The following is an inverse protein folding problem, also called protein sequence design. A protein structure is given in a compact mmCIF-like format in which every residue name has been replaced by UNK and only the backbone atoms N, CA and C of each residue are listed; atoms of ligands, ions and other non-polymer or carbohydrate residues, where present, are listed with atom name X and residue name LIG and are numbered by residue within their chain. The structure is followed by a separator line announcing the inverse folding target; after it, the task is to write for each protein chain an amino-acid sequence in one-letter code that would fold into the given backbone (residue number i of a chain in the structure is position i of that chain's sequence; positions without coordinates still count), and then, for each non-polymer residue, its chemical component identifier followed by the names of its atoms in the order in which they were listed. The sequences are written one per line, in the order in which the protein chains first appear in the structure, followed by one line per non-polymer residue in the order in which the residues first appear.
data_IF_762895133654
#
_entry.id   IF_762895133654
#
_cell.length_a   1.000
_cell.length_b   1.000
_cell.length_c   1.000
_cell.angle_alpha   90.00
_cell.angle_beta   90.00
_cell.angle_gamma   90.00
#
_symmetry.space_group_name_H-M   'P 1'
#
loop_
_entity.id
_entity.type
_entity.pdbx_description
1 polymer ?
#
# COMPACT_ATOMS: atom_id res chain seq x y z
N UNK A 1 27.58 26.00 21.20
CA UNK A 1 27.51 25.40 19.73
C UNK A 1 26.35 24.12 20.56
N UNK A 2 25.38 24.09 21.05
CA UNK A 2 24.90 22.80 21.60
C UNK A 2 24.83 22.12 20.74
N UNK A 3 24.73 20.37 20.45
CA UNK A 3 24.56 19.52 20.53
C UNK A 3 23.37 19.78 19.37
N UNK A 4 24.02 19.69 18.41
CA UNK A 4 22.79 19.53 16.86
C UNK A 4 22.20 17.75 16.92
N UNK A 5 21.14 18.20 17.91
CA UNK A 5 19.86 16.90 17.60
C UNK A 5 19.94 16.62 15.91
N UNK A 6 20.93 15.55 15.79
CA UNK A 6 20.92 15.25 14.03
C UNK A 6 19.69 14.45 13.90
N UNK A 7 18.48 15.01 13.49
CA UNK A 7 17.03 14.09 13.02
C UNK A 7 17.44 13.39 11.83
N UNK A 8 17.08 12.11 12.12
CA UNK A 8 17.47 11.34 11.17
C UNK A 8 15.99 10.80 10.32
N UNK A 9 16.19 11.86 9.23
CA UNK A 9 14.98 12.15 8.52
C UNK A 9 14.65 10.66 7.39
N UNK A 10 15.24 9.12 7.98
CA UNK A 10 15.28 8.70 6.64
C UNK A 10 14.00 7.50 7.21
N UNK A 11 12.91 8.35 7.21
CA UNK A 11 11.82 8.04 7.30
C UNK A 11 10.62 8.57 6.30
N UNK A 12 8.94 8.46 6.63
CA UNK A 12 8.03 8.98 5.45
C UNK A 12 8.49 10.62 5.77
N UNK A 13 8.14 11.33 4.89
CA UNK A 13 7.87 12.33 5.35
C UNK A 13 6.94 12.75 6.58
N UNK A 14 5.46 12.34 6.24
CA UNK A 14 4.26 12.59 6.83
C UNK A 14 5.06 11.78 8.20
N UNK A 15 5.46 11.05 8.56
CA UNK A 15 5.46 10.19 9.58
C UNK A 15 6.29 11.37 10.00
N UNK A 16 7.33 11.63 9.82
CA UNK A 16 8.74 12.14 10.27
C UNK A 16 7.52 13.31 10.57
N UNK A 17 6.82 14.02 10.65
CA UNK A 17 6.22 15.84 10.90
C UNK A 17 5.79 15.52 12.04
N UNK A 18 5.15 14.26 12.31
CA UNK A 18 4.47 14.01 13.39
C UNK A 18 5.73 13.89 14.53
N UNK A 19 6.46 13.41 14.27
CA UNK A 19 7.85 13.04 15.41
C UNK A 19 8.43 14.44 15.92
N UNK A 20 8.68 15.44 14.93
CA UNK A 20 9.05 17.51 14.97
C UNK A 20 8.29 17.96 16.35
N UNK A 21 6.52 17.61 15.71
CA UNK A 21 5.64 18.27 16.75
C UNK A 21 5.87 17.30 18.18
N UNK A 22 5.99 16.04 18.02
CA UNK A 22 5.81 15.31 20.05
C UNK A 22 7.63 15.33 19.96
N UNK A 23 8.18 15.92 19.60
CA UNK A 23 9.66 16.73 20.16
C UNK A 23 10.10 17.47 20.59
N UNK A 24 8.66 18.81 20.31
CA UNK A 24 8.38 19.79 20.99
C UNK A 24 8.97 20.97 19.75
N UNK A 25 9.24 20.34 18.21
CA UNK A 25 9.77 21.31 17.82
C UNK A 25 8.50 22.60 17.55
N UNK A 26 9.35 23.65 17.28
CA UNK A 26 8.29 24.83 17.20
C UNK A 26 7.73 24.78 15.35
N UNK A 27 6.36 25.71 15.08
CA UNK A 27 5.76 25.48 14.43
C UNK A 27 6.36 26.51 13.56
N UNK A 28 7.18 26.15 12.36
CA UNK A 28 7.92 27.27 11.31
C UNK A 28 6.66 27.75 10.36
N UNK A 29 5.53 27.05 10.12
CA UNK A 29 4.86 27.27 8.99
C UNK A 29 3.82 26.61 8.39
N UNK A 30 3.45 26.19 7.64
CA UNK A 30 2.38 25.44 7.01
C UNK A 30 2.02 25.40 5.78
N UNK A 31 1.38 24.74 4.74
CA UNK A 31 0.87 24.59 3.75
C UNK A 31 -0.57 23.73 3.35
N UNK A 32 -1.49 23.96 2.72
CA UNK A 32 -2.58 23.23 2.02
C UNK A 32 -2.67 22.89 0.81
N UNK A 33 -2.91 21.22 0.76
CA UNK A 33 -2.88 20.88 -0.57
C UNK A 33 -4.48 20.19 -0.80
N UNK A 34 -4.39 19.84 -2.05
CA UNK A 34 -5.62 19.71 -2.44
C UNK A 34 -5.52 18.42 -3.51
N UNK A 35 -5.94 17.21 -2.65
CA UNK A 35 -6.59 15.96 -2.73
C UNK A 35 -7.62 15.45 -3.77
N UNK A 36 -7.73 14.78 -5.53
CA UNK A 36 -8.31 14.62 -6.22
C UNK A 36 -8.58 13.01 -6.26
N UNK A 37 -9.88 13.13 -6.61
CA UNK A 37 -10.81 11.72 -6.91
C UNK A 37 -11.49 11.75 -7.65
N UNK A 38 -12.22 10.61 -8.33
CA UNK A 38 -13.50 10.33 -9.07
C UNK A 38 -14.23 9.97 -8.57
N UNK A 39 -13.95 9.66 -6.73
CA UNK A 39 -15.09 9.14 -5.76
C UNK A 39 -15.68 10.08 -4.63
N UNK A 40 -16.57 10.27 -4.15
CA UNK A 40 -17.56 11.47 -3.53
C UNK A 40 -16.79 11.45 -2.24
N UNK A 41 -16.32 12.50 -1.49
CA UNK A 41 -16.00 12.23 0.33
C UNK A 41 -17.29 12.86 1.04
N UNK A 42 -17.90 12.42 1.53
CA UNK A 42 -19.18 12.95 2.30
C UNK A 42 -18.91 12.79 4.04
N UNK A 43 -19.76 13.34 4.48
CA UNK A 43 -20.29 13.12 6.19
C UNK A 43 -19.79 14.49 6.84
N UNK A 44 -18.85 14.42 7.93
CA UNK A 44 -17.61 15.57 8.44
C UNK A 44 -16.89 16.58 7.52
N UNK A 45 -17.59 17.62 8.33
CA UNK A 45 -16.18 18.81 7.83
C UNK A 45 -14.84 18.76 7.88
N UNK A 46 -14.17 18.21 9.10
CA UNK A 46 -13.17 18.37 8.83
C UNK A 46 -12.34 16.57 9.89
N UNK A 47 -11.50 16.58 9.39
CA UNK A 47 -10.52 15.39 10.99
C UNK A 47 -9.17 15.89 11.15
N UNK A 48 -9.07 16.08 12.35
CA UNK A 48 -8.24 16.50 13.15
C UNK A 48 -7.01 15.42 13.75
N UNK A 49 -5.98 15.47 12.84
CA UNK A 49 -4.84 14.48 13.02
C UNK A 49 -3.46 15.02 13.19
N UNK A 50 -2.96 16.10 14.48
CA UNK A 50 -1.82 17.29 14.34
C UNK A 50 -0.85 16.21 14.11
N UNK A 51 0.39 16.51 13.09
CA UNK A 51 0.32 18.13 12.35
C UNK A 51 -1.15 18.43 11.59
N UNK A 52 -1.45 17.37 10.87
CA UNK A 52 -2.57 17.59 9.75
C UNK A 52 -3.79 17.57 9.83
N UNK A 53 -4.35 18.32 9.26
CA UNK A 53 -6.41 18.42 8.71
C UNK A 53 -6.18 18.02 7.76
N UNK A 54 -7.48 17.10 8.22
CA UNK A 54 -8.23 16.89 6.66
C UNK A 54 -9.75 16.99 6.45
N UNK A 55 -9.74 18.49 5.55
CA UNK A 55 -11.35 18.88 4.90
C UNK A 55 -12.00 18.64 3.93
N UNK A 56 -13.02 18.41 4.70
CA UNK A 56 -14.13 17.56 3.25
C UNK A 56 -14.57 18.91 2.17
N UNK A 57 -13.62 19.05 1.02
CA UNK A 57 -14.29 19.86 -0.19
C UNK A 57 -15.46 20.14 -0.63
N UNK A 58 -16.74 19.34 -0.33
CA UNK A 58 -17.89 18.80 -0.74
C UNK A 58 -17.75 18.81 -2.08
N UNK A 59 -16.41 18.10 -2.98
CA UNK A 59 -16.41 18.17 -4.17
C UNK A 59 -17.70 17.06 -4.72
N UNK A 60 -17.54 17.43 -6.35
CA UNK A 60 -18.54 16.51 -6.59
C UNK A 60 -17.74 16.32 -7.94
N UNK A 61 -17.09 14.71 -8.28
CA UNK A 61 -16.58 14.91 -9.27
C UNK A 61 -17.87 14.24 -9.91
N UNK A 62 -17.85 14.97 -11.28
CA UNK A 62 -19.01 15.18 -12.59
C UNK A 62 -18.43 13.51 -13.53
N UNK A 63 -18.93 13.10 -13.51
CA UNK A 63 -19.44 11.59 -14.86
C UNK A 63 -18.01 11.44 -14.91
N UNK A 64 -17.50 10.49 -13.97
CA UNK A 64 -15.87 10.12 -13.73
C UNK A 64 -14.39 10.84 -13.54
N UNK A 65 -14.52 12.39 -13.49
CA UNK A 65 -13.87 13.28 -13.98
C UNK A 65 -13.53 13.71 -12.14
N UNK A 66 -12.35 13.53 -12.24
CA UNK A 66 -11.31 14.36 -10.86
C UNK A 66 -11.92 15.33 -10.88
N UNK A 67 -12.21 15.35 -9.40
CA UNK A 67 -12.56 16.64 -8.93
C UNK A 67 -11.67 16.69 -7.42
N UNK A 68 -11.62 18.10 -6.78
CA UNK A 68 -10.80 18.50 -5.21
C UNK A 68 -11.76 17.57 -4.27
N UNK A 69 -11.54 16.64 -3.55
CA UNK A 69 -12.24 15.83 -2.73
C UNK A 69 -11.67 16.22 -1.45
N UNK A 70 -11.01 16.19 -0.75
CA UNK A 70 -10.13 16.92 0.22
C UNK A 70 -9.32 17.63 0.20
N UNK A 71 -9.02 18.71 1.11
CA UNK A 71 -8.09 19.45 1.22
C UNK A 71 -7.12 18.88 2.87
N UNK A 72 -5.72 19.20 2.61
CA UNK A 72 -4.74 18.47 3.76
C UNK A 72 -4.59 19.86 3.89
N UNK A 73 -4.43 20.36 5.35
CA UNK A 73 -3.48 21.11 5.86
C UNK A 73 -2.53 20.07 6.61
N UNK A 74 -1.43 21.31 6.22
CA UNK A 74 0.17 20.61 7.22
C UNK A 74 0.50 21.59 8.12
N UNK A 75 0.27 21.65 8.88
CA UNK A 75 1.10 22.30 10.27
C UNK A 75 2.86 22.36 10.15
N UNK A 76 3.29 22.89 9.75
CA UNK A 76 4.89 22.62 9.68
C UNK A 76 6.11 22.68 10.98
N UNK A 77 6.54 21.95 11.61
CA UNK A 77 7.39 21.51 12.34
C UNK A 77 8.34 21.07 12.02
N UNK A 78 8.90 20.93 10.85
CA UNK A 78 10.18 20.63 10.46
C UNK A 78 11.76 21.68 11.19
N UNK A 79 12.80 21.08 11.82
CA UNK A 79 13.73 22.00 12.13
C UNK A 79 14.52 21.98 11.22
N UNK A 80 15.48 22.59 11.01
CA UNK A 80 16.48 22.81 9.98
C UNK A 80 17.53 21.98 10.23
N UNK A 81 17.07 20.88 8.84
CA UNK A 81 17.34 19.45 8.94
C UNK A 81 18.87 19.92 8.13
N UNK A 82 19.60 19.19 8.88
CA UNK A 82 20.91 19.10 8.40
C UNK A 82 20.79 18.17 7.39
N UNK A 83 22.05 18.42 6.11
CA UNK A 83 21.88 17.98 4.52
C UNK A 83 22.16 16.37 4.99
N UNK A 84 21.19 15.53 4.71
CA UNK A 84 21.78 13.73 4.80
C UNK A 84 23.11 13.63 4.74
N UNK A 85 23.87 13.14 5.19
CA UNK A 85 25.06 12.64 5.22
C UNK A 85 25.34 11.85 3.63
N UNK A 86 26.24 12.98 3.02
CA UNK A 86 26.80 12.38 1.41
C UNK A 86 27.76 11.54 1.48
N UNK A 87 28.30 10.72 2.30
CA UNK A 87 29.55 10.03 2.10
C UNK A 87 29.22 8.53 1.97
N UNK A 88 27.84 8.19 1.75
CA UNK A 88 27.04 7.35 1.62
C UNK A 88 26.11 7.02 0.92
N UNK A 89 25.58 6.24 0.10
CA UNK A 89 24.51 5.99 -1.20
C UNK A 89 23.54 5.63 0.28
N UNK A 90 22.56 6.48 0.33
CA UNK A 90 21.17 5.59 1.52
C UNK A 90 20.10 5.92 0.77
N UNK A 91 18.59 4.76 0.60
CA UNK A 91 17.75 4.43 -0.16
C UNK A 91 16.59 3.72 0.78
N UNK A 92 16.73 3.99 1.90
CA UNK A 92 16.50 3.05 3.18
C UNK A 92 14.99 3.85 2.73
N UNK A 93 15.12 5.17 3.21
CA UNK A 93 14.02 5.94 3.39
C UNK A 93 13.41 6.55 1.95
N UNK A 94 13.83 5.95 0.80
CA UNK A 94 12.97 6.84 -0.56
C UNK A 94 11.99 6.29 -1.17
N UNK A 95 11.25 7.25 -1.20
CA UNK A 95 9.71 6.72 -1.29
C UNK A 95 9.52 7.38 -2.90
N UNK A 96 10.30 8.26 -3.16
CA UNK A 96 9.68 9.21 -4.73
C UNK A 96 8.18 9.86 -4.62
N UNK A 97 7.98 10.23 -3.58
CA UNK A 97 7.02 11.01 -2.70
C UNK A 97 6.75 12.40 -2.44
N UNK A 98 6.32 12.92 -2.19
CA UNK A 98 6.39 14.46 -1.34
C UNK A 98 5.04 13.92 -0.52
N UNK A 99 4.96 15.00 0.65
CA UNK A 99 4.54 14.44 1.84
C UNK A 99 2.76 14.53 1.78
N UNK A 100 2.21 15.18 0.92
CA UNK A 100 0.64 15.07 0.54
C UNK A 100 0.61 14.09 -0.09
N UNK A 101 1.56 13.82 -0.83
CA UNK A 101 0.94 12.32 -2.00
C UNK A 101 1.21 10.98 -1.04
N UNK A 102 2.43 11.13 0.28
CA UNK A 102 2.41 9.98 1.24
C UNK A 102 0.89 9.64 1.66
N UNK A 103 0.28 10.72 2.32
CA UNK A 103 -1.06 10.80 2.63
C UNK A 103 -1.98 10.25 1.85
N UNK A 104 -2.23 10.27 0.56
CA UNK A 104 -3.33 10.23 -0.08
C UNK A 104 -2.57 8.74 -0.70
N UNK A 105 -1.83 8.33 -0.63
CA UNK A 105 -1.66 6.94 -0.91
C UNK A 105 -2.24 6.12 0.47
N UNK A 106 -1.78 6.44 1.64
CA UNK A 106 -2.49 5.99 2.50
C UNK A 106 -3.85 5.91 2.50
N UNK A 107 -4.54 6.97 2.67
CA UNK A 107 -5.79 7.21 2.32
C UNK A 107 -6.77 6.48 1.03
N UNK A 108 -5.92 6.24 0.05
CA UNK A 108 -6.13 5.16 -1.04
C UNK A 108 -6.20 4.13 -0.57
N UNK A 109 -5.36 3.66 0.24
CA UNK A 109 -4.89 1.87 1.21
C UNK A 109 -6.86 1.75 2.17
N UNK A 110 -6.89 3.02 2.71
CA UNK A 110 -7.83 2.76 3.44
C UNK A 110 -9.63 3.05 3.25
N UNK A 111 -9.49 3.98 2.27
CA UNK A 111 -10.59 3.39 1.47
C UNK A 111 -11.05 3.27 0.13
N UNK A 112 -9.94 2.48 -0.75
CA UNK A 112 -10.09 1.81 -1.84
C UNK A 112 -10.81 3.01 -2.44
N UNK A 113 -10.51 4.02 -2.89
CA UNK A 113 -10.95 4.89 -3.97
C UNK A 113 -9.33 5.72 -4.25
N UNK A 114 -9.42 5.77 -6.13
CA UNK A 114 -8.27 6.64 -6.71
C UNK A 114 -8.08 8.39 -6.21
N UNK A 115 -7.10 8.77 -5.34
CA UNK A 115 -6.87 9.40 -4.40
C UNK A 115 -5.30 10.10 -4.72
N UNK A 116 -4.93 11.07 -5.77
CA UNK A 116 -3.99 11.75 -5.70
C UNK A 116 -3.75 13.24 -5.36
N UNK A 117 -2.61 13.81 -4.82
CA UNK A 117 -2.22 15.18 -4.27
C UNK A 117 -2.21 15.94 -5.97
N UNK A 118 -2.58 17.06 -6.14
CA UNK A 118 -2.18 17.92 -6.71
C UNK A 118 -1.60 18.84 -6.61
N UNK A 119 -1.00 18.98 -5.49
CA UNK A 119 0.16 20.08 -4.99
C UNK A 119 -0.36 20.67 -4.32
N UNK A 120 0.46 21.81 -3.41
CA UNK A 120 -0.02 22.53 -2.49
C UNK A 120 -0.73 23.66 -3.55
N UNK A 121 -1.86 24.32 -2.71
CA UNK A 121 -2.52 25.74 -3.10
C UNK A 121 -2.05 26.76 -2.08
N UNK A 122 -1.82 26.56 -1.21
CA UNK A 122 -1.55 27.56 -0.07
C UNK A 122 -0.38 27.18 1.18
N UNK A 123 0.64 28.51 1.19
CA UNK A 123 1.23 28.57 2.11
C UNK A 123 1.48 29.29 3.67
N UNK A 124 1.66 29.27 4.66
CA UNK A 124 1.51 30.04 6.03
C UNK A 124 2.92 30.19 6.39
N UNK A 125 3.02 31.53 6.68
CA UNK A 125 3.93 32.31 7.60
C UNK A 125 3.75 32.17 9.07
N UNK A 126 4.58 31.41 9.86
CA UNK A 126 4.25 31.83 11.66
C UNK A 126 2.77 31.82 12.24
N UNK A 127 2.54 32.08 13.24
CA UNK A 127 1.23 31.84 13.72
C UNK A 127 0.19 33.14 13.48
N UNK A 128 0.74 34.33 13.26
CA UNK A 128 0.09 35.34 12.32
C UNK A 128 -1.07 35.19 11.09
N UNK A 129 -0.33 34.12 10.40
CA UNK A 129 -0.94 34.12 8.60
C UNK A 129 -2.00 32.99 9.03
N UNK A 130 -3.28 33.60 9.95
CA UNK A 130 -4.31 33.31 9.80
C UNK A 130 -5.07 33.12 8.42
N UNK A 131 -4.78 33.21 7.60
CA UNK A 131 -5.47 33.18 5.73
C UNK A 131 -4.26 32.48 4.98
N UNK A 132 -2.94 32.14 4.96
CA UNK A 132 -2.27 32.18 3.98
C UNK A 132 -2.28 32.72 2.84
N UNK A 133 -0.84 32.90 2.47
CA UNK A 133 -0.66 33.18 0.47
C UNK A 133 -1.11 32.33 -0.08
N UNK A 134 -2.21 32.40 -0.83
CA UNK A 134 -2.62 31.42 -2.09
C UNK A 134 -0.62 31.55 -3.33
N UNK A 135 -0.73 29.97 -3.28
CA UNK A 135 0.38 30.01 -4.38
C UNK A 135 0.35 28.03 -5.07
N UNK A 136 -0.24 28.64 -6.54
CA UNK A 136 -0.12 27.37 -7.28
C UNK A 136 1.20 26.74 -7.91
N UNK A 137 2.40 27.34 -8.06
CA UNK A 137 3.22 27.12 -8.98
C UNK A 137 3.91 25.43 -8.89
N UNK A 138 3.32 25.04 -7.88
CA UNK A 138 3.89 23.50 -7.15
C UNK A 138 2.34 22.51 -7.82
N UNK A 139 1.22 23.26 -8.06
CA UNK A 139 -0.16 23.12 -8.26
C UNK A 139 -0.74 22.16 -9.36
N UNK A 140 -0.77 21.11 -9.94
CA UNK A 140 -1.49 20.53 -11.12
C UNK A 140 -2.48 19.47 -10.60
N UNK A 141 -4.04 19.24 -11.66
CA UNK A 141 -4.61 18.56 -11.74
C UNK A 141 -4.15 17.43 -11.78
N UNK A 142 -3.90 16.06 -11.26
CA UNK A 142 -3.50 14.80 -11.94
C UNK A 142 -3.98 14.47 -12.71
N UNK A 143 -3.10 13.56 -13.75
CA UNK A 143 -3.62 13.57 -15.31
C UNK A 143 -4.28 12.17 -15.00
N UNK A 144 -5.59 11.84 -15.39
CA UNK A 144 -6.51 10.92 -15.31
C UNK A 144 -7.19 11.05 -16.79
N UNK A 145 -7.83 9.57 -17.69
CA UNK A 145 -8.56 9.37 -18.31
C UNK A 145 -9.49 8.66 -18.13
N UNK A 146 -10.61 9.88 -18.11
CA UNK A 146 -12.26 8.97 -17.58
C UNK A 146 -12.71 7.68 -18.28
N UNK A 147 -13.30 6.68 -17.33
CA UNK A 147 -13.78 5.56 -18.36
C UNK A 147 -15.40 5.58 -18.02
N UNK A 148 -16.55 5.46 -19.08
CA UNK A 148 -17.79 4.77 -18.52
C UNK A 148 -18.02 3.51 -17.33
N UNK A 149 -17.16 2.57 -18.00
CA UNK A 149 -16.80 1.56 -17.21
C UNK A 149 -15.64 0.80 -16.32
N UNK A 150 -15.62 1.59 -15.25
CA UNK A 150 -14.38 1.22 -14.56
C UNK A 150 -13.92 -0.11 -14.20
N UNK A 151 -12.48 -0.70 -14.60
CA UNK A 151 -12.77 -2.14 -14.02
C UNK A 151 -12.28 -2.24 -12.98
N UNK A 152 -11.26 -1.35 -12.39
CA UNK A 152 -11.20 -1.35 -10.61
C UNK A 152 -10.54 0.36 -10.48
N UNK A 153 -11.02 0.49 -8.92
CA UNK A 153 -12.19 0.37 -8.17
C UNK A 153 -13.15 1.03 -9.01
N UNK A 154 -14.61 0.76 -8.39
CA UNK A 154 -15.40 1.43 -9.03
C UNK A 154 -15.52 2.81 -8.35
N UNK A 155 -16.07 4.00 -8.96
CA UNK A 155 -16.19 5.12 -7.98
C UNK A 155 -17.54 5.03 -6.89
N UNK A 156 -17.17 5.48 -5.97
CA UNK A 156 -18.13 5.31 -4.85
C UNK A 156 -18.03 5.91 -3.62
N UNK A 157 -18.84 6.17 -2.98
CA UNK A 157 -18.94 7.09 -1.82
C UNK A 157 -18.49 6.87 -0.62
N UNK A 158 -17.24 7.85 0.13
CA UNK A 158 -17.39 7.41 1.30
C UNK A 158 -17.29 8.54 1.89
N UNK A 159 -16.85 8.02 3.62
CA UNK A 159 -17.77 9.25 4.51
C UNK A 159 -16.40 9.19 5.15
N UNK A 160 -16.04 10.70 5.57
CA UNK A 160 -14.89 11.35 6.39
C UNK A 160 -14.52 10.38 7.46
N UNK A 161 -15.75 9.63 8.15
CA UNK A 161 -15.31 9.42 9.33
C UNK A 161 -14.98 7.74 9.11
N UNK A 162 -14.79 7.52 8.05
CA UNK A 162 -14.16 6.40 7.67
C UNK A 162 -12.78 6.17 7.73
N UNK A 163 -12.13 7.46 8.20
CA UNK A 163 -10.60 7.96 8.07
C UNK A 163 -10.66 8.59 9.68
N UNK A 164 -11.72 7.93 10.35
CA UNK A 164 -11.18 8.24 12.14
C UNK A 164 -9.95 7.02 12.41
N UNK A 165 -9.15 7.44 13.24
CA UNK A 165 -8.09 6.94 14.17
C UNK A 165 -6.87 6.69 13.34
N UNK A 166 -7.23 6.41 11.56
CA UNK A 166 -6.03 5.65 10.84
C UNK A 166 -4.53 6.49 11.04
N UNK A 167 -4.87 7.71 11.28
CA UNK A 167 -3.19 8.74 11.41
C UNK A 167 -2.71 8.31 12.79
N UNK A 168 -3.64 8.04 13.90
CA UNK A 168 -3.14 7.85 15.20
C UNK A 168 -2.25 6.03 14.77
N UNK A 169 -3.13 5.26 14.36
CA UNK A 169 -2.31 3.48 13.63
C UNK A 169 -1.24 3.90 12.60
N UNK A 170 -1.07 4.53 12.31
CA UNK A 170 0.58 5.58 11.26
C UNK A 170 1.32 6.08 12.06
N UNK A 171 1.12 6.73 12.94
CA UNK A 171 1.83 7.36 13.36
C UNK A 171 2.81 6.43 14.79
N UNK A 172 1.76 5.41 15.32
CA UNK A 172 2.39 4.42 16.18
C UNK A 172 3.35 3.25 15.52
N UNK A 173 3.28 3.22 14.53
CA UNK A 173 4.21 2.11 13.91
C UNK A 173 5.93 2.58 13.39
N UNK A 174 6.15 2.25 13.98
CA UNK A 174 8.36 2.10 13.93
C UNK A 174 8.94 2.44 12.66
N UNK A 175 9.41 3.27 12.64
CA UNK A 175 9.75 3.82 11.46
C UNK A 175 10.04 3.41 10.20
N UNK A 176 10.69 1.72 10.21
CA UNK A 176 10.45 0.65 8.90
C UNK A 176 9.13 0.11 8.64
N UNK A 177 8.65 0.06 9.28
CA UNK A 177 7.29 -0.65 9.25
C UNK A 177 6.08 0.87 8.43
N UNK A 178 6.69 1.68 9.12
CA UNK A 178 6.55 3.04 8.03
C UNK A 178 6.39 2.96 6.68
N UNK A 179 8.00 2.99 6.86
CA UNK A 179 8.72 2.78 4.89
C UNK A 179 7.58 1.57 4.49
N UNK A 180 7.62 0.58 5.21
CA UNK A 180 7.08 -0.58 4.18
C UNK A 180 5.52 -0.11 3.91
N UNK A 181 5.00 0.50 4.89
CA UNK A 181 3.25 0.79 4.73
C UNK A 181 3.18 1.71 3.73
N UNK A 182 3.67 2.82 3.41
CA UNK A 182 3.64 4.09 2.39
C UNK A 182 3.76 3.93 0.84
N UNK A 183 5.21 1.86 1.31
CA UNK A 183 5.83 1.99 -0.07
C UNK A 183 4.59 1.06 -0.62
N UNK A 184 4.03 -0.12 -0.02
CA UNK A 184 2.87 -0.71 -0.06
C UNK A 184 1.68 -0.19 -0.53
N UNK A 185 1.12 0.84 0.44
CA UNK A 185 0.18 1.82 -0.08
C UNK A 185 0.29 2.51 -1.54
N UNK A 186 1.48 2.77 -1.92
CA UNK A 186 1.80 3.43 -3.46
C UNK A 186 1.56 2.74 -3.92
N UNK A 187 1.89 1.24 -4.51
CA UNK A 187 1.96 0.61 -4.99
C UNK A 187 0.42 0.11 -4.94
N UNK A 188 -0.20 -0.28 -3.95
CA UNK A 188 -2.04 -0.21 -4.45
C UNK A 188 -2.69 1.38 -4.86
N UNK A 189 -2.37 2.45 -4.41
CA UNK A 189 -2.57 3.07 -5.22
C UNK A 189 -2.56 3.94 -6.71
N UNK A 190 -1.31 3.15 -6.77
CA UNK A 190 -1.03 3.25 -8.55
C UNK A 190 -1.45 2.53 -9.27
N UNK A 191 -1.85 0.76 -8.81
CA UNK A 191 -2.78 -0.18 -9.32
C UNK A 191 -4.44 0.60 -9.41
N UNK A 192 -4.93 1.44 -8.62
CA UNK A 192 -5.95 1.84 -8.29
C UNK A 192 -6.58 2.90 -9.69
N UNK A 193 -5.20 3.43 -10.11
CA UNK A 193 -5.12 4.77 -10.68
C UNK A 193 -5.10 3.99 -11.97
N UNK A 194 -3.72 3.19 -12.74
CA UNK A 194 -4.01 2.39 -13.67
C UNK A 194 -4.64 1.43 -14.24
N UNK A 195 -5.49 0.86 -13.68
CA UNK A 195 -6.30 -0.42 -13.60
C UNK A 195 -7.42 0.01 -14.89
N UNK A 196 -7.75 1.29 -15.63
CA UNK A 196 -8.61 1.13 -16.50
C UNK A 196 -7.81 1.53 -18.11
N UNK A 197 -6.32 1.84 -17.98
CA UNK A 197 -5.86 2.49 -18.81
C UNK A 197 -5.06 1.53 -19.22
N UNK A 198 -4.33 0.87 -18.48
CA UNK A 198 -3.40 -0.25 -18.38
C UNK A 198 -3.23 -1.99 -16.98
N UNK A 199 -4.35 -2.09 -17.09
CA UNK A 199 -4.84 -3.15 -15.76
C UNK A 199 -3.91 -4.80 -16.05
N UNK A 200 -3.07 -4.77 -17.18
CA UNK A 200 -1.87 -5.60 -16.71
C UNK A 200 -0.86 -4.93 -15.57
N UNK A 201 -0.68 -3.61 -15.75
CA UNK A 201 0.42 -2.84 -14.90
C UNK A 201 -0.56 -3.05 -13.65
N UNK A 202 -1.61 -2.76 -13.34
CA UNK A 202 -2.75 -2.66 -12.25
C UNK A 202 -1.99 -3.96 -11.23
N UNK A 203 -2.08 -5.22 -12.41
CA UNK A 203 -2.51 -6.63 -12.02
C UNK A 203 -0.51 -6.42 -11.03
N UNK A 204 0.54 -6.24 -11.70
CA UNK A 204 1.86 -5.87 -11.61
C UNK A 204 2.16 -5.15 -10.25
N UNK A 205 1.37 -4.62 -9.96
CA UNK A 205 1.55 -3.32 -8.57
C UNK A 205 0.78 -3.59 -7.56
N UNK A 206 -0.54 -4.12 -7.95
CA UNK A 206 -1.24 -5.18 -6.52
C UNK A 206 0.24 -6.01 -6.21
N UNK A 207 0.78 -7.28 -6.78
CA UNK A 207 1.45 -8.38 -6.47
C UNK A 207 2.49 -7.77 -5.67
N UNK A 208 3.52 -6.57 -6.32
CA UNK A 208 4.30 -5.84 -6.19
C UNK A 208 3.97 -4.95 -4.68
N UNK A 209 2.63 -4.58 -4.22
CA UNK A 209 1.99 -4.01 -3.20
C UNK A 209 2.83 -5.68 -1.46
N UNK A 210 2.03 -6.74 -2.39
CA UNK A 210 1.64 -8.03 -0.98
C UNK A 210 3.62 -8.12 -1.11
N UNK A 211 4.44 -7.87 -1.99
CA UNK A 211 6.20 -7.98 -2.25
C UNK A 211 6.70 -7.42 -0.60
N UNK A 212 6.35 -6.14 -1.09
CA UNK A 212 6.38 -4.95 0.03
C UNK A 212 6.56 -5.69 1.29
N UNK A 213 5.25 -6.19 1.84
CA UNK A 213 5.04 -6.19 3.10
C UNK A 213 5.67 -8.10 3.46
N UNK A 214 5.98 -8.67 2.45
CA UNK A 214 6.27 -10.29 2.26
C UNK A 214 7.27 -10.04 2.60
N UNK A 215 8.35 -9.25 2.38
CA UNK A 215 9.85 -8.49 2.01
C UNK A 215 10.36 -8.26 3.47
N UNK A 216 9.16 -7.72 4.33
CA UNK A 216 9.31 -7.55 6.17
C UNK A 216 9.59 -8.72 6.44
N UNK A 217 8.36 -9.71 6.31
CA UNK A 217 8.46 -10.32 7.19
C UNK A 217 9.34 -11.70 6.94
N UNK A 218 10.09 -11.94 8.42
CA UNK A 218 11.44 -12.60 8.36
C UNK A 218 10.64 -14.25 7.66
N UNK A 219 11.17 -14.93 6.78
CA UNK A 219 11.54 -16.24 6.58
C UNK A 219 12.63 -16.54 7.30
N UNK A 220 12.79 -16.55 8.51
CA UNK A 220 14.07 -17.28 9.31
C UNK A 220 14.47 -18.68 9.26
N UNK A 221 15.73 -18.87 9.51
CA UNK A 221 16.13 -20.41 9.31
C UNK A 221 15.29 -21.55 8.52
N UNK A 222 14.51 -20.90 7.24
CA UNK A 222 14.01 -22.33 6.51
C UNK A 222 14.94 -22.86 5.77
N UNK A 223 14.96 -24.43 5.47
CA UNK A 223 16.28 -25.54 5.12
C UNK A 223 15.35 -25.33 3.44
N UNK A 224 16.74 -24.35 3.01
CA UNK A 224 16.84 -24.50 1.54
C UNK A 224 16.02 -26.01 0.64
N UNK A 225 15.74 -27.29 1.03
CA UNK A 225 15.83 -28.37 0.35
C UNK A 225 13.96 -28.64 1.02
N UNK A 226 13.94 -28.29 1.74
CA UNK A 226 12.05 -28.19 2.44
C UNK A 226 12.01 -27.00 1.77
N UNK A 227 12.28 -25.72 1.86
CA UNK A 227 11.70 -24.86 0.83
C UNK A 227 11.53 -25.37 -0.53
N UNK A 228 12.95 -26.11 -1.28
CA UNK A 228 12.31 -26.39 -3.11
C UNK A 228 11.17 -27.10 -3.02
N UNK A 229 10.79 -28.45 -2.22
CA UNK A 229 9.70 -29.30 -2.10
C UNK A 229 8.78 -28.89 -1.75
N UNK A 230 8.77 -27.53 -1.04
CA UNK A 230 7.16 -27.17 -0.54
C UNK A 230 6.72 -26.58 -1.64
N UNK A 231 7.64 -25.55 -2.23
CA UNK A 231 7.12 -24.54 -3.28
C UNK A 231 7.53 -25.11 -4.72
N UNK A 232 8.12 -25.98 -4.91
CA UNK A 232 8.57 -26.56 -6.29
C UNK A 232 8.68 -28.24 -6.42
N UNK A 233 7.19 -28.70 -5.77
CA UNK A 233 7.58 -30.00 -5.84
C UNK A 233 7.33 -31.12 -7.05
N UNK A 234 7.48 -30.62 -7.96
CA UNK A 234 7.57 -31.95 -9.46
C UNK A 234 9.39 -31.23 -9.60
N UNK A 235 9.59 -30.07 -9.69
CA UNK A 235 11.20 -29.95 -9.62
C UNK A 235 11.75 -30.62 -8.27
N UNK A 236 11.50 -30.68 -7.08
CA UNK A 236 12.02 -31.65 -6.25
C UNK A 236 12.09 -32.97 -6.57
N UNK A 237 11.04 -33.36 -6.77
CA UNK A 237 10.96 -34.71 -6.86
C UNK A 237 11.95 -35.54 -8.12
N UNK A 238 11.68 -34.78 -9.19
CA UNK A 238 12.59 -35.07 -10.71
C UNK A 238 14.26 -34.93 -9.88
N UNK A 239 14.55 -34.09 -9.01
CA UNK A 239 15.85 -34.10 -8.66
C UNK A 239 16.40 -35.44 -7.30
N UNK A 240 15.35 -35.44 -6.82
CA UNK A 240 15.53 -36.62 -5.94
C UNK A 240 15.32 -38.14 -7.12
N UNK A 241 14.70 -38.25 -7.99
CA UNK A 241 14.81 -39.59 -9.12
C UNK A 241 16.03 -39.33 -9.76
N UNK A 242 16.95 -38.41 -9.94
CA UNK A 242 17.63 -38.37 -10.64
C UNK A 242 19.04 -38.54 -10.02
N UNK A 243 19.06 -38.41 -8.85
CA UNK A 243 20.47 -38.55 -7.91
C UNK A 243 20.48 -38.11 -6.48
N UNK A 244 19.01 -38.43 -6.17
CA UNK A 244 18.64 -38.52 -4.79
C UNK A 244 18.76 -37.39 -4.20
N UNK A 245 18.77 -37.39 -2.70
CA UNK A 245 18.42 -36.31 -1.51
C UNK A 245 19.87 -35.56 -1.87
N UNK A 246 21.24 -35.97 -2.04
CA UNK A 246 22.52 -35.49 -2.59
C UNK A 246 22.04 -33.81 -3.85
N UNK A 247 21.70 -34.38 -4.43
CA UNK A 247 21.50 -33.09 -5.47
C UNK A 247 20.12 -32.79 -5.05
N UNK A 248 19.59 -32.90 -4.52
CA UNK A 248 18.59 -32.07 -3.66
C UNK A 248 19.28 -30.50 -3.24
N UNK A 249 19.92 -31.38 -2.18
CA UNK A 249 20.91 -30.52 -1.05
C UNK A 249 21.43 -29.37 -1.85
N UNK A 250 22.45 -29.83 -3.60
CA UNK A 250 23.08 -29.38 -3.74
C UNK A 250 22.58 -28.04 -4.68
N UNK A 251 21.19 -28.10 -5.19
CA UNK A 251 20.12 -27.63 -6.09
C UNK A 251 19.79 -26.26 -5.26
N UNK A 252 19.15 -26.77 -4.49
CA UNK A 252 18.24 -26.45 -3.37
C UNK A 252 18.97 -24.76 -3.15
N UNK A 253 20.03 -24.75 -2.45
CA UNK A 253 20.92 -22.91 -2.02
C UNK A 253 20.82 -22.55 -3.33
N UNK A 254 20.79 -23.04 -4.54
CA UNK A 254 21.03 -22.07 -5.90
C UNK A 254 19.96 -21.62 -6.10
N UNK A 255 18.62 -22.23 -6.33
CA UNK A 255 17.21 -21.75 -6.08
C UNK A 255 16.67 -20.86 -5.00
N UNK A 256 17.34 -21.41 -3.68
CA UNK A 256 16.78 -20.78 -2.41
C UNK A 256 15.81 -19.06 -2.72
N UNK A 257 17.21 -18.17 -3.31
CA UNK A 257 16.40 -16.77 -3.62
C UNK A 257 15.19 -16.46 -4.29
N UNK A 258 14.90 -17.07 -5.24
CA UNK A 258 13.97 -17.60 -6.09
C UNK A 258 12.02 -17.79 -5.53
N UNK A 259 12.67 -19.05 -4.56
CA UNK A 259 11.76 -20.03 -4.24
C UNK A 259 11.18 -19.32 -2.98
N UNK A 260 12.41 -18.53 -1.87
CA UNK A 260 11.91 -17.46 -0.97
C UNK A 260 11.23 -16.07 -1.48
N UNK A 261 11.00 -15.94 -2.61
CA UNK A 261 10.22 -14.92 -2.51
C UNK A 261 8.90 -15.68 -3.14
N UNK A 262 8.54 -16.09 -3.77
CA UNK A 262 7.15 -17.18 -3.77
C UNK A 262 6.91 -17.26 -2.34
N UNK A 263 8.10 -18.42 -1.92
CA UNK A 263 6.91 -18.45 -0.29
C UNK A 263 6.78 -17.65 0.98
N UNK A 264 7.69 -16.46 0.45
CA UNK A 264 6.91 -15.70 1.36
C UNK A 264 5.98 -14.47 0.78
N UNK A 265 5.80 -14.27 -0.63
CA UNK A 265 4.58 -13.94 -0.91
C UNK A 265 2.91 -14.91 -0.52
N UNK A 266 3.22 -16.08 -0.37
CA UNK A 266 2.44 -16.90 -0.53
C UNK A 266 2.13 -16.83 1.05
N UNK A 267 3.20 -16.89 1.79
CA UNK A 267 2.89 -17.09 3.40
C UNK A 267 2.51 -15.85 4.34
N UNK A 268 2.57 -14.69 3.42
CA UNK A 268 2.00 -13.53 3.50
C UNK A 268 0.83 -13.54 3.59
N UNK A 269 -0.01 -13.69 2.44
CA UNK A 269 -1.38 -13.66 1.74
C UNK A 269 -1.74 -14.60 2.84
N UNK A 270 -1.21 -15.88 2.79
CA UNK A 270 -2.24 -16.65 3.49
C UNK A 270 -2.38 -16.29 5.17
N UNK A 271 -1.46 -15.77 5.83
CA UNK A 271 -1.26 -15.30 7.12
C UNK A 271 -2.46 -13.40 7.20
N UNK A 272 -2.20 -12.83 6.20
CA UNK A 272 -2.87 -11.74 6.71
C UNK A 272 -4.52 -11.59 5.32
N UNK A 273 -4.76 -12.69 5.04
CA UNK A 273 -6.04 -13.26 4.23
C UNK A 273 -7.49 -12.43 4.78
N UNK A 274 -7.92 -11.56 4.30
CA UNK A 274 -9.25 -11.23 4.24
C UNK A 274 -10.25 -12.19 4.38
N UNK A 275 -11.60 -12.10 4.89
CA UNK A 275 -12.72 -12.69 5.01
C UNK A 275 -13.27 -12.74 3.73
N UNK A 276 -14.02 -13.28 3.08
CA UNK A 276 -14.67 -12.82 2.15
C UNK A 276 -15.41 -11.51 2.11
N UNK A 277 -15.42 -11.15 1.00
CA UNK A 277 -16.29 -9.76 0.65
C UNK A 277 -17.65 -10.03 1.11
N UNK A 278 -18.36 -8.59 2.09
CA UNK A 278 -19.87 -8.94 2.98
C UNK A 278 -20.69 -8.87 1.43
N UNK A 279 -20.96 -8.48 0.27
CA UNK A 279 -22.02 -8.39 -0.52
C UNK A 279 -20.93 -8.87 -1.86
N UNK A 280 -21.68 -9.98 -2.31
CA UNK A 280 -21.04 -11.39 -3.02
C UNK A 280 -22.26 -11.63 -4.56
N UNK A 281 -21.62 -11.96 -5.76
CA UNK A 281 -22.42 -12.01 -6.65
C UNK A 281 -22.82 -13.49 -6.28
N UNK A 282 -23.69 -13.99 -7.40
CA UNK A 282 -24.66 -15.56 -7.00
C UNK A 282 -23.29 -16.42 -6.94
N UNK A 283 -23.68 -17.17 -6.75
CA UNK A 283 -22.54 -18.40 -5.87
C UNK A 283 -21.93 -19.07 -6.98
N UNK A 284 -22.92 -19.32 -8.40
CA UNK A 284 -21.63 -19.58 -9.93
C UNK A 284 -20.42 -18.70 -9.75
N UNK A 285 -20.68 -17.34 -9.85
CA UNK A 285 -19.58 -16.64 -10.19
C UNK A 285 -19.27 -16.19 -8.87
N UNK A 286 -18.71 -16.46 -7.55
CA UNK A 286 -18.09 -16.80 -6.55
C UNK A 286 -16.49 -17.52 -6.58
N UNK A 287 -15.52 -16.90 -6.04
CA UNK A 287 -14.46 -17.83 -5.84
C UNK A 287 -14.95 -18.12 -4.57
N UNK A 288 -13.79 -19.26 -4.26
CA UNK A 288 -14.01 -20.22 -3.06
C UNK A 288 -12.61 -20.03 -2.05
N UNK A 289 -13.36 -19.13 -1.11
CA UNK A 289 -12.52 -18.45 -0.24
C UNK A 289 -12.01 -19.11 0.95
N UNK A 290 -11.94 -20.44 1.02
CA UNK A 290 -10.98 -21.37 1.69
C UNK A 290 -9.24 -21.00 1.10
N UNK A 291 -8.45 -21.24 2.31
CA UNK A 291 -6.96 -20.77 1.66
C UNK A 291 -6.39 -22.00 0.31
N UNK A 292 -7.19 -23.25 0.74
CA UNK A 292 -6.38 -24.27 -0.79
C UNK A 292 -6.98 -23.71 -2.19
N UNK A 293 -8.16 -23.26 -1.93
CA UNK A 293 -8.58 -23.26 -2.98
C UNK A 293 -7.96 -21.60 -3.55
N UNK A 294 -8.04 -20.30 -2.44
CA UNK A 294 -7.53 -19.09 -2.67
C UNK A 294 -6.07 -19.40 -3.23
N UNK A 295 -4.82 -20.47 -2.38
CA UNK A 295 -3.36 -20.55 -2.76
C UNK A 295 -3.29 -20.77 -4.39
N UNK A 296 -4.37 -22.04 -4.91
CA UNK A 296 -4.03 -22.08 -6.24
C UNK A 296 -4.03 -20.76 -6.82
N UNK A 297 -5.14 -20.10 -7.28
CA UNK A 297 -5.70 -18.51 -7.94
C UNK A 297 -5.08 -17.72 -7.88
N UNK A 298 -4.41 -17.81 -6.42
CA UNK A 298 -3.11 -16.46 -6.37
C UNK A 298 -2.04 -16.64 -6.92
N UNK A 299 -1.56 -18.24 -6.67
CA UNK A 299 -0.15 -19.18 -7.58
C UNK A 299 -0.02 -18.68 -8.72
N UNK A 300 -2.02 -18.57 -9.27
CA UNK A 300 -1.82 -18.50 -10.52
C UNK A 300 -1.76 -16.72 -11.10
N UNK A 301 -1.98 -16.72 -10.57
CA UNK A 301 -1.26 -15.12 -10.39
C UNK A 301 -0.42 -14.62 -10.29
N UNK A 302 0.51 -14.84 -9.18
CA UNK A 302 1.66 -14.97 -9.37
C UNK A 302 2.77 -15.40 -10.62
N UNK A 303 2.43 -15.92 -11.20
CA UNK A 303 2.97 -16.89 -11.95
C UNK A 303 2.84 -16.01 -13.38
N UNK A 304 1.89 -15.55 -13.62
CA UNK A 304 1.34 -14.45 -14.67
C UNK A 304 2.39 -13.11 -14.32
N UNK A 305 2.10 -12.70 -13.68
CA UNK A 305 3.32 -11.51 -13.00
C UNK A 305 4.32 -12.17 -13.48
N UNK A 306 5.25 -13.46 -12.95
CA UNK A 306 6.32 -13.66 -13.50
C UNK A 306 6.63 -13.71 -15.10
N UNK A 307 5.22 -14.37 -15.65
CA UNK A 307 5.14 -14.77 -16.83
C UNK A 307 5.76 -13.06 -17.66
N UNK A 308 4.98 -12.24 -17.05
CA UNK A 308 4.88 -11.02 -17.86
C UNK A 308 6.20 -9.89 -17.84
N UNK A 309 6.98 -10.06 -17.16
CA UNK A 309 8.28 -9.32 -16.54
C UNK A 309 9.15 -10.00 -17.08
N UNK A 310 9.50 -11.64 -17.11
CA UNK A 310 10.32 -12.11 -17.67
C UNK A 310 9.88 -12.61 -19.41
N UNK A 311 8.87 -13.48 -19.51
CA UNK A 311 8.46 -13.21 -20.90
C UNK A 311 7.60 -12.78 -21.99
N UNK A 312 7.32 -11.15 -21.01
CA UNK A 312 6.45 -10.34 -22.00
C UNK A 312 5.35 -10.86 -22.36
N UNK A 313 4.89 -12.19 -22.21
CA UNK A 313 3.46 -12.45 -22.15
C UNK A 313 2.01 -11.93 -21.17
N UNK A 314 1.61 -11.13 -22.27
CA UNK A 314 0.40 -10.88 -21.72
C UNK A 314 -0.60 -11.26 -20.35
N UNK A 315 -1.16 -10.59 -19.31
CA UNK A 315 -2.18 -11.22 -18.43
C UNK A 315 -2.97 -11.64 -19.22
N UNK A 316 -3.55 -12.90 -19.69
CA UNK A 316 -5.01 -12.92 -20.04
C UNK A 316 -6.27 -11.92 -20.38
N UNK A 317 -6.44 -11.87 -21.12
CA UNK A 317 -7.71 -10.72 -21.82
C UNK A 317 -8.12 -10.78 -20.49
N UNK A 318 -9.49 -11.80 -20.57
CA UNK A 318 -10.67 -11.80 -19.89
C UNK A 318 -10.82 -11.14 -18.31
N UNK A 319 -9.00 -11.07 -17.69
CA UNK A 319 -8.27 -10.57 -16.42
C UNK A 319 -8.63 -9.33 -16.31
N UNK A 320 -8.43 -8.55 -17.54
CA UNK A 320 -8.42 -7.65 -17.70
C UNK A 320 -9.33 -6.56 -18.38
N UNK A 321 -10.31 -6.97 -18.35
CA UNK A 321 -11.96 -6.44 -18.37
C UNK A 321 -12.80 -6.24 -17.42
N UNK A 322 -13.74 -4.96 -17.47
CA UNK A 322 -14.95 -5.02 -16.91
C UNK A 322 -15.38 -6.23 -16.61
N UNK A 323 -15.60 -6.26 -14.92
CA UNK A 323 -16.50 -7.66 -14.72
C UNK A 323 -17.89 -7.42 -15.06
N UNK A 324 -18.74 -9.05 -15.39
CA UNK A 324 -19.74 -8.69 -15.17
C UNK A 324 -20.56 -8.48 -13.85
N UNK A 325 -21.70 -8.24 -14.06
CA UNK A 325 -22.80 -8.49 -12.59
C UNK A 325 -23.65 -9.51 -12.58
N UNK A 326 -23.60 -10.09 -11.51
CA UNK A 326 -24.60 -11.07 -10.89
C UNK A 326 -25.15 -10.85 -9.81
N UNK A 327 -26.33 -10.60 -9.99
CA UNK A 327 -27.41 -10.14 -8.44
C UNK A 327 -26.75 -8.87 -8.13
N UNK A 328 -26.06 -8.49 -6.78
CA UNK A 328 -26.17 -7.29 -6.30
C UNK A 328 -24.82 -6.84 -6.04
N UNK A 329 -23.54 -7.64 -7.02
CA UNK A 329 -22.29 -7.42 -7.02
C UNK A 329 -21.42 -7.82 -8.26
N UNK A 330 -20.04 -7.61 -8.65
CA UNK A 330 -19.72 -8.03 -9.52
C UNK A 330 -19.29 -9.37 -9.80
N UNK A 331 -19.16 -10.20 -10.51
CA UNK A 331 -18.45 -11.52 -10.61
C UNK A 331 -17.36 -11.52 -10.11
N UNK A 332 -16.54 -12.24 -9.01
CA UNK A 332 -15.61 -12.76 -9.00
C UNK A 332 -14.68 -13.16 -9.87
N UNK A 333 -14.72 -13.81 -10.64
CA UNK A 333 -14.33 -14.86 -11.71
C UNK A 333 -14.57 -14.92 -13.13
N UNK A 334 -14.08 -14.68 -14.56
CA UNK A 334 -14.55 -14.41 -15.78
C UNK A 334 -15.68 -16.12 -15.32
N UNK A 335 -16.78 -15.72 -15.98
CA UNK A 335 -17.94 -16.61 -16.06
C UNK A 335 -16.94 -17.68 -17.39
N UNK A 336 -17.87 -18.57 -17.65
CA UNK A 336 -18.07 -19.99 -18.97
C UNK A 336 -16.61 -20.53 -18.75
N UNK A 337 -16.93 -21.97 -19.77
CA UNK A 337 -16.07 -22.93 -19.57
C UNK A 337 -14.41 -22.50 -20.56
N UNK A 338 -14.60 -21.27 -21.15
CA UNK A 338 -13.59 -20.94 -21.58
C UNK A 338 -13.82 -19.34 -22.54
N UNK A 339 -12.76 -18.88 -22.21
CA UNK A 339 -13.14 -16.88 -23.27
C UNK A 339 -11.87 -17.22 -24.02
N UNK A 340 -11.68 -16.38 -25.78
CA UNK A 340 -11.54 -16.04 -26.43
C UNK A 340 -11.19 -14.52 -26.38
N UNK A 341 -9.95 -13.88 -26.94
CA UNK A 341 -10.15 -12.58 -27.50
C UNK A 341 -8.51 -12.86 -28.38
N UNK A 342 -8.91 -11.94 -29.42
CA UNK A 342 -8.12 -12.27 -30.80
C UNK A 342 -7.65 -13.82 -31.39
N UNK A 343 -6.26 -13.92 -31.59
CA UNK A 343 -5.92 -15.72 -31.63
C UNK A 343 -6.02 -16.48 -30.28
N UNK A 344 -6.20 -15.67 -29.01
CA UNK A 344 -5.87 -16.34 -27.94
C UNK A 344 -7.23 -17.23 -27.24
N UNK A 345 -7.27 -18.18 -26.20
CA UNK A 345 -7.60 -18.88 -26.08
C UNK A 345 -7.35 -18.89 -24.37
N UNK A 346 -8.59 -19.35 -23.27
CA UNK A 346 -8.01 -19.45 -22.08
C UNK A 346 -9.12 -20.49 -21.40
N UNK A 347 -9.06 -21.50 -20.74
CA UNK A 347 -9.87 -22.52 -20.34
C UNK A 347 -10.91 -22.16 -18.49
N UNK A 348 -11.19 -21.97 -18.32
CA UNK A 348 -11.65 -21.26 -16.85
C UNK A 348 -10.79 -21.81 -15.66
N UNK A 349 -10.04 -22.32 -15.92
CA UNK A 349 -8.96 -23.25 -14.73
C UNK A 349 -7.56 -21.87 -15.02
N UNK A 350 -7.82 -21.32 -16.10
CA UNK A 350 -7.04 -20.08 -16.15
C UNK A 350 -7.34 -18.84 -16.00
N UNK A 351 -7.99 -19.04 -15.48
CA UNK A 351 -8.88 -17.19 -15.22
C UNK A 351 -9.16 -17.14 -13.39
N UNK A 352 -8.02 -16.96 -12.73
CA UNK A 352 -8.32 -17.36 -11.25
C UNK A 352 -9.25 -16.26 -10.47
N UNK A 353 -9.41 -14.96 -10.86
CA UNK A 353 -9.96 -14.45 -10.49
C UNK A 353 -10.41 -12.65 -11.21
N UNK A 354 -11.05 -11.79 -11.27
CA UNK A 354 -11.52 -10.48 -11.44
C UNK A 354 -10.18 -9.18 -10.65
N UNK A 355 -9.72 -8.36 -11.17
CA UNK A 355 -8.59 -7.74 -10.81
C UNK A 355 -9.33 -7.07 -9.61
N UNK A 356 -10.80 -6.94 -9.50
CA UNK A 356 -11.08 -6.50 -8.06
C UNK A 356 -10.99 -7.32 -6.77
N UNK A 357 -11.52 -8.53 -7.56
CA UNK A 357 -11.47 -9.32 -6.29
C UNK A 357 -10.32 -10.13 -5.90
N UNK A 358 -8.82 -9.65 -6.89
CA UNK A 358 -7.86 -9.62 -6.16
C UNK A 358 -6.99 -8.62 -5.76
N UNK A 359 -7.98 -7.28 -6.10
CA UNK A 359 -7.50 -5.78 -5.25
C UNK A 359 -8.15 -5.93 -3.92
N UNK A 360 -9.26 -6.46 -3.44
CA UNK A 360 -9.78 -6.51 -2.14
C UNK A 360 -9.00 -7.55 -1.30
N UNK A 361 -8.50 -8.45 -1.61
CA UNK A 361 -7.51 -9.78 -1.35
C UNK A 361 -6.17 -8.91 -0.98
N UNK A 362 -5.75 -7.83 -1.99
CA UNK A 362 -4.54 -7.44 -1.67
C UNK A 362 -4.31 -6.29 -0.29
N UNK A 363 -5.60 -5.16 -1.00
CA UNK A 363 -6.12 -4.52 0.15
C UNK A 363 -6.44 -4.81 1.74
N UNK A 364 -7.03 -6.14 1.21
CA UNK A 364 -7.20 -6.92 3.07
C UNK A 364 -6.08 -7.44 3.61
N UNK A 365 -5.19 -8.01 2.88
CA UNK A 365 -4.10 -8.30 3.41
C UNK A 365 -3.12 -7.25 3.83
N UNK A 366 -3.02 -6.13 2.71
CA UNK A 366 -2.31 -4.74 3.27
C UNK A 366 -2.85 -4.15 4.89
N UNK A 367 -4.09 -4.02 4.79
CA UNK A 367 -4.50 -3.47 6.66
C UNK A 367 -4.39 -4.57 7.45
N UNK A 368 -4.72 -5.55 7.12
CA UNK A 368 -4.89 -6.71 8.33
C UNK A 368 -3.06 -6.60 8.77
N UNK A 369 -2.21 -6.69 7.98
CA UNK A 369 -0.33 -6.28 8.26
C UNK A 369 -0.35 -5.25 8.67
N UNK A 370 -1.05 -4.07 8.41
CA UNK A 370 -0.88 -2.58 9.19
C UNK A 370 -1.29 -2.63 10.44
N UNK A 371 -2.54 -3.15 10.83
CA UNK A 371 -3.28 -3.49 12.11
C UNK A 371 -2.41 -4.22 13.20
N UNK A 372 -2.02 -5.32 12.50
CA UNK A 372 -1.08 -6.52 13.52
C UNK A 372 0.29 -5.29 13.79
N UNK A 373 1.22 -4.51 12.89
CA UNK A 373 2.41 -4.39 13.43
C UNK A 373 2.03 -2.63 14.18
N UNK A 374 0.89 -2.35 14.05
CA UNK A 374 0.64 -0.98 15.28
C UNK A 374 0.24 -1.39 16.35
N UNK A 375 0.12 -2.59 16.65
CA UNK A 375 -0.29 -2.97 18.16
C UNK A 375 0.89 -3.73 18.28
N UNK A 376 1.99 -4.24 17.82
CA UNK A 376 3.36 -4.42 18.35
C UNK A 376 3.96 -3.28 19.27
N UNK A 377 3.93 -2.36 18.81
CA UNK A 377 4.91 -1.14 18.99
C UNK A 377 4.36 -0.70 20.74
N UNK A 378 2.89 -0.60 21.40
CA UNK A 378 2.44 -0.76 22.16
C UNK A 378 3.72 -1.29 24.30
N UNK A 379 4.52 -2.61 23.72
CA UNK A 379 5.13 -2.65 24.79
C UNK A 379 6.51 -2.69 24.85
N UNK A 380 6.78 -2.18 23.92
CA UNK A 380 8.50 -1.14 23.96
C UNK A 380 8.67 -0.46 24.80
N UNK A 381 7.27 0.67 24.78
CA UNK A 381 7.39 2.32 25.18
C UNK A 381 7.20 2.26 26.72
N UNK A 382 6.76 1.53 27.51
CA UNK A 382 7.19 1.31 28.54
C UNK A 382 8.12 1.28 29.48
N UNK A 383 9.61 1.06 28.84
CA UNK A 383 10.33 0.60 28.96
C UNK A 383 11.36 1.92 28.95
N UNK A 384 10.88 2.98 28.97
CA UNK A 384 11.91 4.57 28.79
C UNK A 384 11.10 5.46 30.07
N UNK A 385 11.35 5.03 31.26
CA UNK A 385 10.62 5.75 32.03
C UNK A 385 12.32 6.75 32.20
N UNK A 386 12.15 8.49 31.63
CA UNK A 386 13.40 9.12 32.52
C UNK A 386 13.73 9.00 33.91
N UNK A 387 15.18 8.68 34.36
CA UNK A 387 15.68 8.82 35.41
C UNK A 387 15.75 9.75 36.30
N UNK A 388 15.64 9.84 37.77
CA UNK A 388 15.44 11.40 38.02
C UNK A 388 16.44 11.83 38.40
N UNK A 389 16.72 13.20 38.20
CA UNK A 389 17.64 13.71 38.02
C UNK A 389 18.48 13.83 39.57
N UNK A 390 18.76 13.24 40.19
CA UNK A 390 19.29 13.86 41.76
C UNK A 390 19.71 15.60 41.62
N UNK A 391 18.97 15.95 42.53
CA UNK A 391 19.10 16.96 43.23
C UNK A 391 20.72 17.42 44.30
N UNK A 392 21.88 17.97 43.22
CA UNK A 392 22.79 17.87 44.46
C UNK A 392 22.57 19.09 44.82
N UNK A 393 22.43 19.02 46.46
CA UNK A 393 22.83 20.13 47.62
C UNK A 393 23.78 20.22 47.48
N UNK A 394 24.59 22.05 46.57
CA UNK A 394 25.64 22.61 47.54
C UNK A 394 25.39 23.45 47.70
N UNK A 395 25.55 23.75 49.21
CA UNK A 395 25.97 24.82 49.96
C UNK A 395 27.01 25.60 50.01
N UNK A 396 26.82 26.85 49.40
CA UNK A 396 27.80 27.59 50.14
C UNK A 396 27.63 29.09 50.02
#
# INVERSE_FOLDING_TARGET
MDDQVQFNVSAPWSWNARHFVDRGCPRTGGAEFLLYSDSHVTGGLEITCHPYVLTNCLGFPQSGRLGPVLALYFDDHSPDLDVQPMDKTDTDGWLNLTLDDEIACIISLVTEVRLRSGGPVRSFKGEEDLRGTPHLYGHHVPEWTATQRPIYPTPKQIGLESLDGWMDRYFALGREDAVTLVRAARQFRDALWVADTDPELAWLLLVSGLEVIAGREALRDVDPSELLRQELPELAAQLVETGGEAHLAAVAPQLVGVVRATARFMSCVEQYLPGPPPVRPEAYAQVGWDWPNLKKRVSQVYGYRSARLHGGVPFPSPLCQVPMSSGAALDERPSGLAAAAGNASWLAKDLPMHLHTFGYIVRGCLLHWWQKSSSGTSTEASAMSPSPVLESDDTR
#
